data_IF_403113463112
#
_entry.id   IF_403113463112
#
_cell.length_a   1.000
_cell.length_b   1.000
_cell.length_c   1.000
_cell.angle_alpha   90.00
_cell.angle_beta   90.00
_cell.angle_gamma   90.00
#
_symmetry.space_group_name_H-M   'P 1'
#
loop_
_entity.id
_entity.type
_entity.pdbx_description
1 polymer ?
#
# COMPACT_ATOMS: atom_id res chain seq x y z
N UNK A 1 13.12 60.15 22.09
CA UNK A 1 12.46 59.06 22.14
C UNK A 1 12.27 58.61 20.70
N UNK A 2 12.39 59.47 19.59
CA UNK A 2 12.12 58.88 18.02
C UNK A 2 13.25 57.63 17.84
N UNK A 3 14.35 57.79 18.54
CA UNK A 3 15.46 56.51 18.12
C UNK A 3 15.53 55.45 19.07
N UNK A 4 14.92 55.36 20.17
CA UNK A 4 14.52 54.11 20.93
C UNK A 4 13.25 53.65 20.58
N UNK A 5 12.21 54.19 19.41
CA UNK A 5 11.51 53.21 18.93
C UNK A 5 11.65 52.46 17.60
N UNK A 6 12.60 53.05 17.06
CA UNK A 6 14.02 52.80 16.17
C UNK A 6 14.31 51.27 16.62
N UNK A 7 14.83 51.57 17.67
CA UNK A 7 15.75 50.25 18.03
C UNK A 7 14.71 49.01 18.73
N UNK A 8 13.69 49.88 19.10
CA UNK A 8 12.80 48.64 19.14
C UNK A 8 12.02 48.03 18.13
N UNK A 9 11.85 48.27 17.02
CA UNK A 9 10.97 47.93 15.86
C UNK A 9 12.17 47.38 15.02
N UNK A 10 13.66 47.04 15.22
CA UNK A 10 14.28 46.30 14.93
C UNK A 10 14.71 44.83 15.52
N UNK A 11 14.48 45.12 16.52
CA UNK A 11 14.41 44.06 17.43
C UNK A 11 13.43 43.42 17.52
N UNK A 12 12.50 43.46 16.95
CA UNK A 12 10.87 42.60 16.42
C UNK A 12 11.14 41.49 15.34
N UNK A 13 12.14 42.31 14.31
CA UNK A 13 12.42 41.54 13.00
C UNK A 13 12.78 40.40 12.96
N UNK A 14 13.68 40.32 14.02
CA UNK A 14 14.93 39.12 14.30
C UNK A 14 14.62 37.91 14.53
N UNK A 15 13.63 37.52 14.99
CA UNK A 15 12.40 37.08 16.04
C UNK A 15 11.88 36.05 14.70
N UNK A 16 12.65 35.09 14.04
CA UNK A 16 11.97 34.10 13.67
C UNK A 16 12.23 33.24 12.59
N UNK A 17 13.50 32.69 12.65
CA UNK A 17 13.40 31.51 11.90
C UNK A 17 13.48 29.86 12.82
N UNK A 18 13.04 29.91 13.19
CA UNK A 18 12.93 28.58 13.78
C UNK A 18 12.60 27.40 12.91
N UNK A 19 13.49 26.63 12.59
CA UNK A 19 13.13 25.62 11.61
C UNK A 19 12.26 24.62 12.56
N UNK A 20 11.38 24.00 11.79
CA UNK A 20 10.56 23.53 12.62
C UNK A 20 10.97 22.31 12.58
N UNK A 21 11.82 21.55 13.42
CA UNK A 21 12.01 19.91 13.83
C UNK A 21 11.29 19.16 13.05
N UNK A 22 10.04 19.63 13.53
CA UNK A 22 9.13 18.46 12.61
C UNK A 22 8.73 18.15 11.17
N UNK A 23 9.24 18.79 10.00
CA UNK A 23 9.67 19.40 8.88
C UNK A 23 10.52 17.70 8.40
N UNK A 24 11.46 17.37 9.29
CA UNK A 24 12.67 16.59 8.55
C UNK A 24 12.66 15.21 9.40
N UNK A 25 12.56 13.81 8.46
CA UNK A 25 12.25 12.83 8.58
C UNK A 25 13.64 12.26 9.26
N UNK A 26 13.68 11.38 10.02
CA UNK A 26 14.87 11.01 10.84
C UNK A 26 15.71 11.85 11.91
N UNK A 27 14.82 13.00 12.09
CA UNK A 27 15.89 13.70 12.95
C UNK A 27 16.57 13.09 14.29
N UNK A 28 15.72 12.97 15.02
CA UNK A 28 16.33 11.75 16.29
C UNK A 28 17.57 10.71 16.06
N UNK A 29 17.30 10.26 14.92
CA UNK A 29 18.39 9.32 14.33
C UNK A 29 20.09 10.05 14.47
N UNK A 30 20.83 9.33 15.70
CA UNK A 30 22.35 9.97 15.45
C UNK A 30 22.82 9.48 14.21
N UNK A 31 22.53 9.53 13.42
CA UNK A 31 23.38 9.36 11.73
C UNK A 31 24.81 10.56 12.15
N UNK A 32 25.64 10.03 12.90
CA UNK A 32 27.28 10.41 13.03
C UNK A 32 27.48 9.33 11.77
N UNK A 33 27.78 9.87 10.32
CA UNK A 33 28.40 9.19 9.33
C UNK A 33 29.86 10.01 10.03
N UNK A 34 31.16 9.26 10.28
CA UNK A 34 31.53 7.77 9.31
C UNK A 34 31.52 6.44 10.37
N UNK A 35 31.02 6.39 11.49
CA UNK A 35 31.67 5.39 12.45
C UNK A 35 30.40 4.15 12.77
N UNK A 36 29.34 4.49 12.03
CA UNK A 36 27.87 3.73 12.18
C UNK A 36 28.31 2.78 12.15
N UNK A 37 28.51 1.43 12.80
CA UNK A 37 28.40 0.34 13.40
C UNK A 37 27.06 0.07 12.60
N UNK A 38 27.24 -0.92 11.08
CA UNK A 38 25.80 -1.26 10.77
C UNK A 38 25.11 -1.98 11.36
N UNK A 39 24.11 -1.29 12.12
CA UNK A 39 22.76 -2.24 12.35
C UNK A 39 22.22 -2.98 11.44
N UNK A 40 22.64 -3.79 11.01
CA UNK A 40 21.67 -5.22 9.86
C UNK A 40 20.23 -5.66 10.57
N UNK A 41 19.15 -4.66 10.51
CA UNK A 41 17.88 -5.11 10.62
C UNK A 41 17.72 -6.33 9.78
N UNK A 42 17.56 -7.61 10.29
CA UNK A 42 17.21 -8.94 10.33
C UNK A 42 16.28 -8.48 9.05
N UNK A 43 15.73 -8.61 8.39
CA UNK A 43 14.56 -8.60 7.01
C UNK A 43 13.94 -10.13 6.83
N UNK A 44 14.53 -11.34 7.41
CA UNK A 44 14.46 -12.67 6.88
C UNK A 44 12.94 -13.12 7.32
N UNK A 45 12.49 -12.76 8.49
CA UNK A 45 11.36 -13.10 8.42
C UNK A 45 9.98 -12.42 7.89
N UNK A 46 10.90 -11.30 6.89
CA UNK A 46 9.14 -10.97 6.03
C UNK A 46 9.48 -11.53 4.60
N UNK A 47 10.49 -12.56 4.11
CA UNK A 47 11.02 -13.11 3.10
C UNK A 47 9.79 -14.14 2.53
N UNK A 48 8.81 -14.60 3.34
CA UNK A 48 8.04 -15.35 3.74
C UNK A 48 6.37 -14.98 3.04
N UNK A 49 6.73 -13.68 2.73
CA UNK A 49 4.79 -13.29 2.23
C UNK A 49 5.03 -13.36 0.98
N UNK A 50 3.84 -14.49 0.91
CA UNK A 50 3.03 -14.84 -0.64
C UNK A 50 1.24 -13.78 -0.62
N UNK A 51 1.19 -13.30 -1.27
CA UNK A 51 -0.37 -12.81 -1.78
C UNK A 51 -0.80 -14.22 -2.05
N UNK A 52 -2.42 -13.61 -1.17
CA UNK A 52 -3.19 -14.99 -1.64
C UNK A 52 -4.19 -13.80 -2.68
N UNK A 53 -4.40 -14.95 -3.73
CA UNK A 53 -5.84 -14.17 -4.37
C UNK A 53 -6.95 -14.15 -3.74
N UNK A 54 -7.22 -12.84 -3.77
CA UNK A 54 -9.13 -12.74 -3.30
C UNK A 54 -10.23 -12.64 -4.59
N UNK A 55 -11.25 -12.96 -3.94
CA UNK A 55 -12.12 -12.16 -4.64
C UNK A 55 -12.40 -10.60 -5.21
N UNK A 56 -12.81 -10.42 -7.27
CA UNK A 56 -12.12 -9.19 -7.55
C UNK A 56 -10.57 -8.89 -8.14
N UNK A 57 -9.74 -9.89 -7.80
CA UNK A 57 -8.44 -9.06 -8.41
C UNK A 57 -8.64 -10.26 -9.90
N UNK A 58 -7.67 -9.00 -10.50
CA UNK A 58 -7.48 -9.67 -11.70
C UNK A 58 -6.38 -9.99 -11.78
N UNK A 59 -6.48 -11.69 -12.86
CA UNK A 59 -5.41 -12.53 -13.28
C UNK A 59 -4.59 -12.06 -14.34
N UNK A 60 -3.77 -11.84 -14.62
CA UNK A 60 -2.77 -12.40 -16.85
C UNK A 60 -2.59 -13.81 -15.88
N UNK A 61 -2.85 -14.33 -17.33
CA UNK A 61 -2.84 -15.51 -17.20
C UNK A 61 -2.22 -16.09 -18.87
N UNK A 62 -1.22 -16.79 -19.41
CA UNK A 62 0.15 -16.46 -20.24
C UNK A 62 0.29 -18.36 -20.19
N UNK A 63 -0.21 -18.83 -21.35
CA UNK A 63 0.09 -20.26 -21.73
C UNK A 63 1.05 -19.98 -22.70
N UNK A 64 2.41 -20.34 -22.66
CA UNK A 64 3.68 -20.43 -23.26
C UNK A 64 3.44 -21.38 -24.69
N UNK A 65 2.66 -22.57 -24.45
CA UNK A 65 2.72 -22.94 -25.87
C UNK A 65 1.44 -23.17 -26.15
N UNK A 66 0.35 -22.20 -26.30
CA UNK A 66 -1.17 -21.88 -26.62
C UNK A 66 -1.18 -20.32 -25.90
N UNK A 67 -0.53 -19.84 -26.82
CA UNK A 67 -0.77 -17.48 -26.84
C UNK A 67 -2.50 -17.49 -26.66
N UNK A 68 -3.32 -17.98 -27.25
CA UNK A 68 -4.64 -18.17 -27.81
C UNK A 68 -5.17 -18.29 -26.68
N UNK A 69 -5.01 -19.41 -25.79
CA UNK A 69 -5.77 -19.46 -24.53
C UNK A 69 -5.28 -18.81 -23.15
N UNK A 70 -4.62 -17.75 -23.42
CA UNK A 70 -4.26 -16.74 -22.43
C UNK A 70 -5.27 -15.07 -22.51
N UNK A 71 -5.08 -14.70 -21.11
CA UNK A 71 -6.28 -13.93 -20.55
C UNK A 71 -5.82 -12.20 -21.25
N UNK A 72 -4.24 -12.38 -21.26
CA UNK A 72 -3.72 -11.22 -22.15
C UNK A 72 -4.03 -10.86 -23.49
N UNK A 73 -4.95 -9.70 -23.99
CA UNK A 73 -5.34 -9.38 -24.99
C UNK A 73 -4.16 -8.20 -25.31
N UNK A 74 -3.80 -8.66 -26.67
CA UNK A 74 -2.26 -7.22 -26.94
C UNK A 74 -3.39 -6.38 -27.44
N UNK A 75 -4.39 -5.77 -27.46
CA UNK A 75 -5.49 -4.82 -27.86
C UNK A 75 -5.78 -3.72 -26.82
N UNK A 76 -5.65 -4.15 -25.66
CA UNK A 76 -6.26 -3.60 -25.06
C UNK A 76 -5.51 -2.56 -24.40
N UNK A 77 -5.50 -1.08 -24.92
CA UNK A 77 -4.93 0.34 -24.12
C UNK A 77 -5.07 0.52 -22.88
N UNK A 78 -5.98 -0.12 -22.66
CA UNK A 78 -6.10 0.10 -21.01
C UNK A 78 -5.55 -0.83 -19.81
N UNK A 79 -4.36 -1.07 -19.77
CA UNK A 79 -3.59 -1.75 -18.49
C UNK A 79 -4.54 -2.03 -17.64
N UNK A 80 -5.46 -1.45 -17.05
CA UNK A 80 -6.13 -1.81 -15.64
C UNK A 80 -7.52 -2.63 -16.05
N UNK A 81 -7.73 -3.06 -17.46
CA UNK A 81 -8.74 -3.96 -17.91
C UNK A 81 -8.03 -5.15 -18.15
N UNK A 82 -6.74 -5.67 -18.70
CA UNK A 82 -6.47 -6.53 -19.03
C UNK A 82 -6.78 -8.18 -18.35
N UNK A 83 -6.30 -9.29 -18.35
CA UNK A 83 -6.86 -10.84 -17.76
C UNK A 83 -8.10 -10.68 -17.50
N UNK A 84 -8.31 -11.95 -16.77
CA UNK A 84 -10.08 -12.05 -15.95
C UNK A 84 -9.78 -11.94 -14.59
N UNK A 85 -11.25 -11.71 -14.10
CA UNK A 85 -11.74 -11.37 -13.08
C UNK A 85 -11.51 -12.51 -11.87
N UNK A 86 -11.75 -12.65 -11.27
CA UNK A 86 -12.26 -13.50 -10.12
C UNK A 86 -13.56 -13.01 -9.48
N UNK A 87 -14.29 -13.92 -10.05
CA UNK A 87 -15.43 -13.76 -9.10
C UNK A 87 -15.69 -13.69 -7.88
N UNK A 88 -17.24 -12.94 -7.48
CA UNK A 88 -17.46 -13.12 -5.89
C UNK A 88 -17.15 -14.64 -5.44
N UNK A 89 -17.54 -15.31 -5.99
CA UNK A 89 -17.24 -16.31 -5.41
C UNK A 89 -15.95 -17.28 -5.89
N UNK A 90 -14.94 -16.72 -5.85
CA UNK A 90 -13.51 -17.21 -6.00
C UNK A 90 -12.96 -17.62 -7.19
N UNK A 91 -13.88 -18.00 -8.16
CA UNK A 91 -13.51 -18.42 -9.54
C UNK A 91 -13.12 -17.43 -10.75
N UNK A 92 -12.86 -18.08 -11.60
CA UNK A 92 -12.00 -17.58 -12.84
C UNK A 92 -12.90 -18.28 -13.69
N UNK A 93 -13.02 -17.99 -14.99
CA UNK A 93 -13.44 -18.56 -16.28
C UNK A 93 -12.59 -18.42 -17.20
N UNK A 94 -12.09 -19.64 -17.66
CA UNK A 94 -10.99 -19.83 -18.88
C UNK A 94 -11.38 -21.06 -19.80
N UNK A 95 -10.87 -21.04 -21.00
CA UNK A 95 -11.11 -21.00 -22.06
C UNK A 95 -11.06 -22.73 -21.84
N UNK A 96 -11.82 -24.12 -22.38
CA UNK A 96 -11.84 -25.25 -22.16
C UNK A 96 -12.13 -25.85 -20.89
N UNK A 97 -11.41 -25.30 -19.79
CA UNK A 97 -11.45 -25.68 -18.10
C UNK A 97 -13.03 -24.98 -17.13
N UNK A 98 -13.36 -24.10 -18.49
CA UNK A 98 -15.10 -23.45 -18.28
C UNK A 98 -14.79 -22.59 -16.69
N UNK A 99 -14.61 -23.25 -15.51
CA UNK A 99 -14.75 -22.19 -13.99
C UNK A 99 -14.30 -23.39 -13.59
N UNK A 100 -12.56 -22.43 -12.57
CA UNK A 100 -11.89 -23.00 -11.54
C UNK A 100 -11.71 -21.64 -10.33
N UNK A 101 -11.37 -22.45 -9.16
CA UNK A 101 -11.42 -22.13 -7.70
C UNK A 101 -10.44 -21.59 -7.77
N UNK A 102 -9.81 -20.23 -7.65
CA UNK A 102 -8.45 -19.61 -7.36
C UNK A 102 -8.57 -18.67 -6.09
N UNK A 103 -9.46 -18.49 -5.34
CA UNK A 103 -9.47 -17.73 -4.23
C UNK A 103 -8.53 -18.39 -3.08
N UNK A 104 -7.69 -17.72 -2.29
CA UNK A 104 -7.25 -18.06 -1.16
C UNK A 104 -6.26 -18.87 -1.12
N UNK A 105 -5.44 -19.24 -2.58
CA UNK A 105 -4.34 -19.69 -3.45
C UNK A 105 -3.48 -18.82 -3.45
N UNK A 106 -2.27 -19.22 -3.71
CA UNK A 106 -1.11 -18.12 -4.10
C UNK A 106 -0.77 -18.01 -5.47
N UNK A 107 -0.41 -17.05 -5.98
CA UNK A 107 0.00 -17.47 -7.44
C UNK A 107 0.28 -18.86 -7.90
N UNK A 108 1.71 -19.45 -6.93
CA UNK A 108 2.27 -20.28 -7.58
C UNK A 108 1.54 -21.64 -7.26
N UNK A 109 0.08 -21.78 -6.20
CA UNK A 109 -0.79 -22.50 -5.87
C UNK A 109 -1.69 -22.59 -7.30
N UNK A 110 -1.74 -21.59 -7.76
CA UNK A 110 -3.44 -21.05 -8.38
C UNK A 110 -2.64 -21.60 -10.41
N UNK A 111 -1.64 -21.41 -10.09
CA UNK A 111 -0.47 -21.65 -11.46
C UNK A 111 -1.16 -23.00 -11.33
N UNK A 112 -0.04 -23.62 -10.65
CA UNK A 112 -0.37 -25.51 -10.39
C UNK A 112 -1.47 -26.01 -10.51
N UNK A 113 -2.53 -25.33 -10.15
CA UNK A 113 -3.90 -25.99 -10.08
C UNK A 113 -4.46 -25.68 -11.51
N UNK A 114 -3.67 -24.78 -12.08
CA UNK A 114 -4.78 -24.54 -13.81
C UNK A 114 -4.16 -25.20 -14.60
N UNK A 115 -2.84 -25.25 -14.87
CA UNK A 115 -1.66 -26.50 -15.31
C UNK A 115 -2.46 -27.66 -14.96
N UNK A 116 -2.50 -28.39 -14.24
CA UNK A 116 -3.48 -29.45 -14.09
C UNK A 116 -4.87 -29.48 -14.90
N UNK A 117 -5.83 -28.65 -14.47
CA UNK A 117 -6.77 -29.03 -15.06
C UNK A 117 -6.69 -28.67 -16.56
N UNK A 118 -5.76 -27.84 -17.40
CA UNK A 118 -5.65 -28.20 -18.56
C UNK A 118 -5.07 -29.58 -19.08
N UNK A 119 -4.02 -29.80 -18.29
CA UNK A 119 -3.52 -31.16 -18.67
C UNK A 119 -4.32 -32.45 -19.28
N UNK A 120 -5.44 -32.30 -18.85
CA UNK A 120 -6.92 -33.34 -19.54
C UNK A 120 -6.57 -32.65 -20.93
N UNK A 121 -6.49 -32.07 -21.38
CA UNK A 121 -7.00 -31.46 -22.78
C UNK A 121 -5.96 -31.25 -23.87
N UNK A 122 -4.79 -30.25 -22.99
CA UNK A 122 -3.20 -30.02 -23.65
C UNK A 122 -2.11 -30.58 -23.17
N UNK A 123 -1.54 -31.49 -24.23
CA UNK A 123 -0.05 -31.75 -24.07
C UNK A 123 0.75 -30.93 -23.51
N UNK A 124 1.51 -30.72 -22.48
CA UNK A 124 2.73 -29.86 -21.94
C UNK A 124 2.25 -28.30 -22.08
N UNK A 125 1.10 -27.93 -21.23
CA UNK A 125 0.12 -27.02 -20.45
C UNK A 125 1.32 -26.43 -19.15
N UNK A 126 1.88 -25.31 -19.84
CA UNK A 126 2.86 -24.78 -19.50
C UNK A 126 1.95 -23.20 -19.20
N UNK A 127 1.82 -22.76 -17.64
CA UNK A 127 0.64 -21.58 -17.28
C UNK A 127 1.81 -20.75 -16.39
N UNK A 128 1.64 -19.24 -16.85
CA UNK A 128 2.23 -18.46 -15.96
C UNK A 128 1.09 -17.62 -15.50
N UNK A 129 0.91 -17.23 -14.31
CA UNK A 129 0.11 -16.36 -13.78
C UNK A 129 0.39 -15.34 -12.94
N UNK A 130 0.23 -14.41 -12.78
CA UNK A 130 0.21 -12.85 -12.14
C UNK A 130 -0.94 -12.06 -11.98
N UNK A 131 -1.16 -11.50 -10.43
CA UNK A 131 -2.13 -10.66 -10.22
C UNK A 131 -1.78 -9.66 -10.48
N UNK A 132 -2.88 -8.66 -11.49
CA UNK A 132 -2.72 -7.13 -12.15
C UNK A 132 -2.86 -6.39 -10.70
N UNK A 133 -3.46 -6.41 -9.97
CA UNK A 133 -4.24 -5.14 -9.86
C UNK A 133 -4.28 -5.38 -8.30
N UNK A 134 -2.78 -5.33 -7.76
CA UNK A 134 -2.27 -5.40 -6.39
C UNK A 134 -1.71 -3.70 -6.23
N UNK A 135 -2.41 -3.83 -4.98
CA UNK A 135 -1.98 -1.79 -4.46
C UNK A 135 -2.23 -2.01 -3.08
N UNK A 136 -1.40 -0.82 -2.50
CA UNK A 136 -2.06 -0.33 -1.22
C UNK A 136 -2.53 1.11 -1.47
N UNK A 137 -3.06 1.79 -0.49
CA UNK A 137 -3.81 3.52 -0.64
C UNK A 137 -3.11 4.13 0.49
N UNK A 138 -2.90 5.00 -0.30
CA UNK A 138 -2.47 6.58 0.67
C UNK A 138 -3.13 7.40 0.57
N UNK A 139 -3.41 8.22 1.45
CA UNK A 139 -4.35 9.01 1.48
C UNK A 139 -4.19 10.44 2.68
N UNK A 140 -4.70 11.29 2.54
CA UNK A 140 -4.63 12.53 3.83
C UNK A 140 -3.06 13.43 3.02
N UNK A 141 -1.97 13.60 4.03
CA UNK A 141 -1.39 15.10 3.77
C UNK A 141 -0.21 14.34 2.68
N UNK A 142 -0.53 13.79 1.38
CA UNK A 142 0.56 13.65 0.75
C UNK A 142 0.14 14.55 -0.59
N UNK A 143 1.29 14.54 -1.20
CA UNK A 143 1.39 15.03 -2.85
C UNK A 143 0.26 14.81 -4.13
N UNK A 144 0.64 13.23 -3.76
CA UNK A 144 -0.59 12.84 -5.01
C UNK A 144 -1.52 11.50 -4.09
N UNK A 145 -2.19 11.99 -3.39
CA UNK A 145 -3.43 10.81 -2.57
C UNK A 145 -3.83 9.64 -3.45
N UNK A 146 -3.70 8.76 -2.90
CA UNK A 146 -4.66 7.42 -3.89
C UNK A 146 -3.97 6.21 -3.53
N UNK A 147 -4.82 5.20 -5.01
CA UNK A 147 -4.06 3.88 -4.78
C UNK A 147 -2.74 3.85 -5.75
N UNK A 148 -1.64 3.22 -5.03
CA UNK A 148 -0.35 3.36 -5.00
C UNK A 148 -0.18 1.36 -5.74
N UNK A 149 0.50 1.38 -6.71
CA UNK A 149 0.26 -0.13 -7.24
C UNK A 149 1.76 -0.61 -6.54
N UNK A 150 1.36 -1.99 -6.12
CA UNK A 150 2.96 -2.73 -5.65
C UNK A 150 3.37 -3.90 -7.07
N UNK A 151 4.79 -3.32 -7.57
CA UNK A 151 4.92 -4.56 -8.57
C UNK A 151 5.94 -5.76 -7.99
N UNK A 152 6.33 -5.81 -6.59
CA UNK A 152 6.85 -6.63 -5.75
C UNK A 152 5.80 -7.52 -4.56
N UNK A 153 4.52 -7.41 -4.83
CA UNK A 153 3.63 -8.01 -3.43
C UNK A 153 3.84 -7.15 -2.44
N UNK A 154 4.63 -6.38 -2.38
CA UNK A 154 5.34 -5.06 -0.61
C UNK A 154 5.97 -4.41 -1.45
N UNK A 155 6.03 -3.47 -0.54
CA UNK A 155 6.51 -2.06 -0.57
C UNK A 155 6.66 -1.73 0.61
N UNK A 156 8.12 -0.72 0.94
CA UNK A 156 8.35 -0.31 2.06
C UNK A 156 7.43 0.90 2.29
N UNK A 157 7.14 1.45 3.63
CA UNK A 157 6.39 2.46 3.77
C UNK A 157 6.61 4.15 3.38
N UNK A 158 8.50 3.90 2.75
CA UNK A 158 9.15 4.68 2.47
C UNK A 158 9.29 4.54 1.02
N UNK A 159 8.73 3.85 0.08
CA UNK A 159 8.43 3.52 -0.68
C UNK A 159 6.96 3.95 -1.53
N UNK A 160 6.17 3.79 -0.16
CA UNK A 160 4.92 4.31 -0.75
C UNK A 160 4.49 5.53 -0.51
N UNK A 161 5.28 6.62 0.23
CA UNK A 161 5.79 7.84 0.48
C UNK A 161 6.24 8.39 -1.30
N UNK A 162 7.30 8.12 -1.43
CA UNK A 162 7.69 8.34 -2.48
C UNK A 162 7.20 8.06 -3.74
N UNK A 163 6.11 7.10 -4.06
CA UNK A 163 5.08 6.99 -5.19
C UNK A 163 4.67 7.93 -5.19
N UNK A 164 3.74 8.14 -4.09
CA UNK A 164 3.23 9.85 -4.00
C UNK A 164 3.67 10.98 -3.90
N UNK A 165 4.55 11.26 -4.26
CA UNK A 165 5.45 12.41 -4.54
C UNK A 165 5.91 13.17 -3.05
N UNK A 166 6.32 12.10 -2.11
CA UNK A 166 6.15 12.89 -0.49
C UNK A 166 5.35 13.57 -0.04
N UNK A 167 5.47 14.00 1.59
CA UNK A 167 4.39 14.19 2.42
C UNK A 167 4.38 15.86 1.82
N UNK A 168 3.11 16.62 2.25
CA UNK A 168 2.99 17.80 2.17
C UNK A 168 3.81 18.16 3.42
N UNK A 169 3.96 20.05 3.18
CA UNK A 169 4.39 20.64 4.33
C UNK A 169 3.44 20.54 5.50
N UNK A 170 2.10 20.25 5.48
CA UNK A 170 1.39 20.08 6.38
C UNK A 170 0.94 18.96 7.54
N UNK A 171 2.11 17.59 6.67
CA UNK A 171 1.90 16.72 6.93
C UNK A 171 2.21 16.68 8.34
N UNK A 172 1.46 15.58 9.39
CA UNK A 172 2.00 15.32 10.50
C UNK A 172 3.04 14.15 10.60
N UNK A 173 4.65 14.13 10.78
CA UNK A 173 5.35 12.91 10.17
C UNK A 173 5.37 12.06 11.53
N UNK A 174 5.18 12.69 12.66
CA UNK A 174 5.30 11.54 14.02
C UNK A 174 3.59 10.97 14.43
N UNK A 175 2.65 11.45 13.21
CA UNK A 175 1.94 10.35 13.09
C UNK A 175 1.08 9.82 12.44
N UNK A 176 1.58 8.73 11.66
CA UNK A 176 0.96 8.26 10.36
C UNK A 176 0.48 6.82 10.51
N UNK A 177 -0.96 6.91 10.40
CA UNK A 177 -1.99 5.40 10.71
C UNK A 177 -1.88 4.88 9.21
N UNK A 178 -1.77 3.44 9.56
CA UNK A 178 -1.15 2.22 9.11
C UNK A 178 -2.58 1.34 9.41
N UNK A 179 -3.35 1.17 8.28
CA UNK A 179 -4.56 -0.27 8.70
C UNK A 179 -4.87 -0.99 8.06
N UNK A 180 -3.92 -1.98 8.48
CA UNK A 180 -4.45 -2.92 7.73
C UNK A 180 -5.56 -4.26 8.05
N UNK A 181 -6.18 -4.51 6.75
CA UNK A 181 -7.05 -5.67 7.15
C UNK A 181 -6.76 -6.82 6.99
N UNK A 182 -6.82 -7.84 8.57
CA UNK A 182 -6.58 -9.32 8.58
C UNK A 182 -7.52 -10.41 8.96
N UNK A 183 -8.07 -11.02 8.26
CA UNK A 183 -8.64 -12.26 8.72
C UNK A 183 -9.79 -11.32 9.37
N UNK A 184 -10.78 -10.83 8.79
CA UNK A 184 -12.18 -9.99 8.83
C UNK A 184 -11.87 -8.64 10.00
N UNK A 185 -10.82 -8.58 10.64
CA UNK A 185 -10.18 -7.45 11.30
C UNK A 185 -9.34 -6.30 10.98
N UNK A 186 -9.56 -4.98 11.07
CA UNK A 186 -9.19 -4.16 10.71
C UNK A 186 -7.82 -3.61 12.08
N UNK A 187 -6.75 -3.94 11.65
CA UNK A 187 -5.51 -3.24 12.66
C UNK A 187 -4.88 -2.08 12.19
N UNK A 188 -5.17 -1.38 13.40
CA UNK A 188 -4.29 0.08 12.95
C UNK A 188 -3.22 0.10 14.01
N UNK A 189 -1.97 0.67 13.21
CA UNK A 189 -0.77 1.38 14.09
C UNK A 189 -0.08 2.80 13.32
N UNK A 190 0.01 3.21 14.74
CA UNK A 190 0.55 4.82 14.33
C UNK A 190 2.04 4.86 14.04
N UNK A 191 2.55 5.35 13.28
CA UNK A 191 4.06 5.24 13.10
C UNK A 191 4.68 7.03 13.35
N UNK A 192 5.61 7.02 13.80
CA UNK A 192 6.23 8.57 13.78
C UNK A 192 7.82 8.18 12.96
N UNK A 193 7.79 8.59 12.03
CA UNK A 193 8.73 9.37 10.87
C UNK A 193 10.32 9.94 11.22
N UNK A 194 9.81 10.84 13.02
CA UNK A 194 11.22 11.81 13.19
C UNK A 194 11.74 11.43 14.45
N UNK A 195 10.95 10.44 15.11
CA UNK A 195 11.62 9.91 16.41
C UNK A 195 13.09 8.61 15.85
N UNK A 196 13.31 8.37 17.17
CA UNK A 196 14.68 7.26 17.29
C UNK A 196 14.01 5.98 16.39
N UNK A 197 13.10 4.99 16.24
CA UNK A 197 12.27 4.30 15.64
C UNK A 197 11.74 4.87 14.29
N UNK A 198 12.47 5.67 13.57
CA UNK A 198 12.07 6.29 12.35
C UNK A 198 12.54 5.39 11.02
N UNK A 199 13.67 4.40 11.10
CA UNK A 199 14.42 3.95 9.99
C UNK A 199 13.24 2.65 10.25
N UNK A 200 13.34 2.00 11.78
CA UNK A 200 12.28 0.69 11.60
C UNK A 200 10.73 0.99 10.68
N UNK A 201 10.26 2.67 11.12
CA UNK A 201 8.92 2.83 10.48
C UNK A 201 8.91 2.68 9.38
N UNK A 202 9.87 3.64 8.59
CA UNK A 202 9.94 4.00 6.82
C UNK A 202 10.12 2.57 6.40
N UNK A 203 10.92 1.44 6.91
CA UNK A 203 11.52 0.34 6.75
C UNK A 203 10.31 -0.78 6.63
N UNK A 204 9.39 -0.41 7.48
CA UNK A 204 7.85 -1.44 7.57
C UNK A 204 7.65 -1.97 6.21
N UNK A 205 7.35 -3.11 5.88
CA UNK A 205 6.60 -3.35 4.82
C UNK A 205 4.89 -3.35 4.93
N UNK A 206 4.11 -2.70 3.75
CA UNK A 206 3.26 -2.43 3.38
C UNK A 206 2.61 -3.47 2.09
N UNK A 207 1.54 -3.93 2.96
CA UNK A 207 0.92 -4.97 1.71
C UNK A 207 -0.36 -4.80 0.84
N UNK A 208 -0.91 -5.20 -0.46
CA UNK A 208 -1.75 -5.11 -0.85
C UNK A 208 -3.32 -5.44 0.05
N UNK A 209 -4.36 -4.02 -0.11
CA UNK A 209 -5.27 -3.41 0.26
C UNK A 209 -4.84 -2.64 1.52
N UNK A 210 -3.42 -2.72 2.31
CA UNK A 210 -3.23 -1.70 3.46
C UNK A 210 -3.46 -0.71 2.90
N UNK A 211 -3.98 0.50 3.79
CA UNK A 211 -4.18 1.81 3.75
C UNK A 211 -3.42 2.81 4.51
N UNK A 212 -2.57 3.52 4.16
CA UNK A 212 -1.89 4.34 4.69
C UNK A 212 -2.86 6.20 4.96
N UNK A 213 -2.88 6.59 6.11
CA UNK A 213 -3.34 7.48 6.11
C UNK A 213 -2.42 8.72 7.38
N UNK A 214 -2.11 9.55 5.94
CA UNK A 214 -1.15 10.88 6.54
C UNK A 214 -2.15 11.82 7.32
N UNK A 215 -1.70 12.02 8.74
CA UNK A 215 -2.42 12.85 9.08
C UNK A 215 -1.98 14.43 8.95
N UNK A 216 -2.95 15.66 9.29
CA UNK A 216 -2.23 17.01 9.53
C UNK A 216 -1.73 17.39 10.57
N UNK A 217 -1.00 18.15 10.49
CA UNK A 217 -0.14 18.96 12.12
C UNK A 217 -1.12 19.97 13.13
N UNK A 218 -2.02 19.74 12.37
CA UNK A 218 -3.28 20.73 13.39
C UNK A 218 -4.14 20.12 13.85
N UNK A 219 -3.67 18.70 13.55
CA UNK A 219 -4.60 17.47 14.90
C UNK A 219 -4.07 17.30 16.03
N UNK A 220 -4.81 18.23 17.02
CA UNK A 220 -3.88 18.11 18.45
C UNK A 220 -4.48 16.13 18.20
N UNK A 221 -3.30 16.05 18.80
CA UNK A 221 -3.54 14.43 19.97
C UNK A 221 -4.71 13.66 19.47
N UNK A 222 -4.10 12.70 18.08
CA UNK A 222 -5.46 11.46 17.64
C UNK A 222 -5.29 10.65 18.48
N UNK A 223 -6.01 10.95 19.89
CA UNK A 223 -7.09 9.91 20.59
C UNK A 223 -7.78 9.33 19.53
N UNK A 224 -7.82 9.63 18.20
CA UNK A 224 -9.09 9.54 17.30
C UNK A 224 -9.29 7.36 17.57
N UNK A 225 -10.27 7.66 17.71
CA UNK A 225 -10.47 6.16 17.62
C UNK A 225 -10.71 5.81 16.09
N UNK A 226 -10.77 4.70 15.56
CA UNK A 226 -11.03 3.81 14.14
C UNK A 226 -12.29 4.41 13.86
N UNK A 227 -13.26 4.78 14.42
CA UNK A 227 -14.49 5.30 13.89
C UNK A 227 -14.83 6.36 13.79
N UNK A 228 -14.16 7.66 14.19
CA UNK A 228 -14.03 8.65 13.84
C UNK A 228 -13.43 9.26 12.38
N UNK A 229 -12.93 7.89 11.94
CA UNK A 229 -12.11 8.00 10.55
C UNK A 229 -12.96 7.56 9.20
N UNK A 230 -13.57 6.26 9.88
CA UNK A 230 -14.09 5.53 8.78
C UNK A 230 -15.25 5.89 7.88
N UNK A 231 -16.22 7.32 8.76
CA UNK A 231 -17.23 7.97 7.67
C UNK A 231 -17.04 8.92 6.84
N UNK A 232 -15.42 9.29 7.31
CA UNK A 232 -14.65 9.78 5.85
C UNK A 232 -14.12 9.21 4.71
N UNK A 233 -13.44 7.84 5.41
CA UNK A 233 -13.04 7.29 4.21
C UNK A 233 -14.33 6.56 3.91
N UNK A 234 -15.80 6.11 3.94
CA UNK A 234 -17.10 5.85 3.49
C UNK A 234 -17.42 6.60 2.01
N UNK A 235 -17.04 8.04 2.52
CA UNK A 235 -17.70 8.83 1.24
C UNK A 235 -17.00 9.22 0.06
N UNK A 236 -15.85 8.33 0.00
CA UNK A 236 -14.99 7.74 -1.55
C UNK A 236 -15.16 6.98 -1.72
N UNK A 237 -16.33 6.49 -2.04
CA UNK A 237 -17.33 5.33 -2.09
C UNK A 237 -16.62 4.50 -3.67
N UNK A 238 -15.82 4.76 -3.88
CA UNK A 238 -15.07 3.56 -4.98
C UNK A 238 -13.64 3.00 -4.44
N UNK A 239 -13.04 3.59 -3.56
CA UNK A 239 -12.14 3.06 -3.15
C UNK A 239 -11.66 1.91 -2.77
N UNK A 240 -12.72 1.71 -1.48
CA UNK A 240 -12.79 0.38 -0.72
C UNK A 240 -13.67 -0.33 -0.75
N UNK A 241 -14.09 -0.64 -1.54
CA UNK A 241 -15.28 -1.38 -1.88
C UNK A 241 -14.58 -3.02 -1.71
N UNK A 242 -13.51 -2.58 -1.97
CA UNK A 242 -12.80 -4.52 -1.58
C UNK A 242 -12.62 -4.68 -0.13
N UNK A 243 -13.18 -3.62 0.76
CA UNK A 243 -13.00 -3.62 2.34
C UNK A 243 -14.66 -3.54 3.01
N UNK A 244 -15.21 -3.30 2.04
CA UNK A 244 -16.81 -3.40 2.69
C UNK A 244 -17.61 -3.94 2.07
N UNK A 245 -16.75 -5.00 1.07
CA UNK A 245 -18.16 -5.91 1.04
C UNK A 245 -17.56 -7.63 1.65
N UNK A 246 -16.97 -7.29 2.06
CA UNK A 246 -17.02 -8.63 3.01
C UNK A 246 -17.93 -8.99 3.79
N UNK A 247 -18.57 -7.96 4.44
CA UNK A 247 -19.63 -7.78 5.55
C UNK A 247 -21.16 -8.40 5.35
N UNK A 248 -21.22 -8.18 3.66
CA UNK A 248 -22.51 -9.19 3.26
C UNK A 248 -22.62 -10.18 2.77
N UNK A 249 -21.71 -11.16 3.39
CA UNK A 249 -21.87 -12.37 2.69
C UNK A 249 -22.01 -13.31 4.07
N UNK A 250 -22.76 -12.77 5.66
CA UNK A 250 -22.31 -13.60 6.52
C UNK A 250 -23.76 -13.47 7.09
N UNK A 251 -25.07 -13.57 6.25
CA UNK A 251 -26.18 -13.47 6.88
C UNK A 251 -27.00 -14.20 5.39
#
# INVERSE_FOLDING_TARGET
>A
MKKTLIYLSIALTLGGCTTKKDLVLFNETNVTLPNAKNSVTDLSRESRYEYRIVPHDRLSITMYNHPELGTTSVQSQKQDLNGVLVNSKGHVRLPLIKSIHVAGLTQTEAQRKIEKAYATYLEDAEVSLEVLNKRAYILGEVKNAGPIRLFNEKATLLQIIAQAGDLTTSANRQAIVIMKHRRNKVHTRTVDLTGKNAIKAATMMIYPNDVIYVTPNNMKAINVGINDILPGIQLTGGLLQPIVSTKFLLD
#
